data_IF_216432585666
#
_entry.id   IF_216432585666
#
_cell.length_a   1.000
_cell.length_b   1.000
_cell.length_c   1.000
_cell.angle_alpha   90.00
_cell.angle_beta   90.00
_cell.angle_gamma   90.00
#
_symmetry.space_group_name_H-M   'P 1'
#
loop_
_entity.id
_entity.type
_entity.pdbx_description
1 polymer ?
#
# COMPACT_ATOMS: atom_id res chain seq x y z
N UNK A 1 -39.45 -23.13 -2.48
CA UNK A 1 -38.88 -24.27 -3.11
C UNK A 1 -37.82 -24.29 -4.10
N UNK A 2 -37.67 -23.21 -4.41
CA UNK A 2 -36.66 -23.18 -5.93
C UNK A 2 -35.06 -22.83 -5.30
N UNK A 3 -34.86 -22.57 -4.13
CA UNK A 3 -33.79 -22.51 -3.73
C UNK A 3 -32.27 -23.64 -3.06
N UNK A 4 -33.50 -24.58 -3.25
CA UNK A 4 -32.30 -25.67 -2.97
C UNK A 4 -31.83 -26.53 -3.41
N UNK A 5 -31.95 -25.72 -5.64
CA UNK A 5 -31.23 -26.76 -6.09
C UNK A 5 -30.48 -25.89 -6.85
N UNK A 6 -30.25 -24.89 -6.78
CA UNK A 6 -29.65 -24.06 -7.28
C UNK A 6 -27.91 -23.73 -6.50
N UNK A 7 -26.49 -24.07 -7.03
CA UNK A 7 -25.72 -23.65 -6.56
C UNK A 7 -25.55 -22.74 -6.20
N UNK A 8 -25.07 -22.89 -4.94
CA UNK A 8 -24.31 -21.98 -3.50
C UNK A 8 -24.12 -20.56 -4.38
N UNK A 9 -23.00 -20.23 -5.39
CA UNK A 9 -22.57 -19.08 -5.72
C UNK A 9 -23.88 -18.65 -6.39
N UNK A 10 -25.00 -18.96 -7.03
CA UNK A 10 -26.23 -18.45 -8.16
C UNK A 10 -27.01 -18.04 -6.82
N UNK A 11 -27.16 -18.76 -5.56
CA UNK A 11 -27.99 -18.19 -4.74
C UNK A 11 -27.43 -16.80 -4.06
N UNK A 12 -26.26 -16.78 -4.15
CA UNK A 12 -25.28 -15.51 -2.94
C UNK A 12 -25.53 -14.68 -4.41
N UNK A 13 -25.21 -14.55 -5.64
CA UNK A 13 -25.20 -13.61 -6.91
C UNK A 13 -26.47 -12.91 -7.08
N UNK A 14 -27.65 -14.16 -6.66
CA UNK A 14 -28.53 -13.49 -6.64
C UNK A 14 -29.33 -12.86 -5.93
N UNK A 15 -29.11 -13.18 -4.22
CA UNK A 15 -29.63 -12.19 -3.35
C UNK A 15 -28.56 -10.68 -3.02
N UNK A 16 -27.53 -10.51 -3.22
CA UNK A 16 -26.25 -9.67 -3.28
C UNK A 16 -27.11 -8.81 -4.39
N UNK A 17 -27.13 -9.16 -6.17
CA UNK A 17 -27.39 -8.03 -7.39
C UNK A 17 -28.82 -7.89 -7.01
N UNK A 18 -29.60 -8.84 -7.18
CA UNK A 18 -30.94 -8.46 -7.79
C UNK A 18 -31.94 -7.72 -6.32
N UNK A 19 -31.70 -8.46 -5.42
CA UNK A 19 -32.34 -7.53 -4.00
C UNK A 19 -31.86 -6.18 -3.87
N UNK A 20 -30.75 -5.95 -4.19
CA UNK A 20 -30.19 -4.47 -4.13
C UNK A 20 -30.42 -3.76 -5.33
N UNK A 21 -30.47 -4.01 -6.55
CA UNK A 21 -30.28 -3.61 -7.70
C UNK A 21 -32.30 -3.30 -7.78
N UNK A 22 -33.13 -4.43 -7.78
CA UNK A 22 -34.32 -4.01 -7.26
C UNK A 22 -34.91 -2.79 -6.89
N UNK A 23 -33.93 -2.18 -5.44
CA UNK A 23 -34.60 -1.64 -4.39
C UNK A 23 -33.17 -0.06 -4.27
N UNK A 24 -31.94 -0.22 -5.52
CA UNK A 24 -31.38 0.87 -4.97
C UNK A 24 -30.69 1.64 -6.52
N UNK A 25 -31.22 0.27 -7.74
CA UNK A 25 -30.87 1.34 -8.88
C UNK A 25 -29.32 1.00 -9.45
N UNK A 26 -28.36 0.65 -8.71
CA UNK A 26 -27.12 0.21 -9.23
C UNK A 26 -26.25 -0.57 -8.04
N UNK A 27 -25.16 -0.86 -8.62
CA UNK A 27 -24.09 -1.72 -7.43
C UNK A 27 -23.02 -0.42 -6.61
N UNK A 28 -23.57 -0.81 -5.46
CA UNK A 28 -22.73 -0.24 -4.49
C UNK A 28 -21.83 -1.08 -3.66
N UNK A 29 -20.69 -0.36 -3.03
CA UNK A 29 -19.89 -1.15 -2.41
C UNK A 29 -20.44 -1.60 -0.61
N UNK A 30 -20.06 -2.32 0.02
CA UNK A 30 -20.30 -2.87 0.80
C UNK A 30 -20.74 -1.62 2.16
N UNK A 31 -20.20 -0.28 1.83
CA UNK A 31 -20.14 0.58 2.99
C UNK A 31 -21.37 1.26 2.21
N UNK A 32 -22.04 1.11 0.58
CA UNK A 32 -23.42 2.07 0.29
C UNK A 32 -22.88 2.75 -0.65
N UNK A 33 -21.62 3.34 -1.02
CA UNK A 33 -21.12 4.03 -1.82
C UNK A 33 -21.37 3.45 -3.69
N UNK A 34 -22.15 4.63 -4.18
CA UNK A 34 -22.22 3.79 -5.11
C UNK A 34 -21.22 4.09 -6.27
N UNK A 35 -20.89 2.44 -7.04
CA UNK A 35 -19.74 2.27 -7.82
C UNK A 35 -20.14 2.49 -9.32
N UNK A 36 -21.56 2.01 -9.66
CA UNK A 36 -22.19 2.55 -10.71
C UNK A 36 -23.58 2.08 -11.28
N UNK A 37 -23.79 3.71 -11.22
CA UNK A 37 -25.49 3.78 -11.08
C UNK A 37 -26.16 3.21 -12.64
N UNK A 38 -25.73 3.43 -13.68
CA UNK A 38 -26.06 3.34 -15.33
C UNK A 38 -26.40 2.36 -15.37
N UNK A 39 -26.69 1.25 -14.65
CA UNK A 39 -27.01 -0.42 -15.24
C UNK A 39 -28.21 -0.23 -15.97
N UNK A 40 -28.08 -1.36 -17.19
CA UNK A 40 -29.02 -1.28 -18.29
C UNK A 40 -30.06 -3.00 -17.75
N UNK A 41 -30.76 -2.97 -18.41
CA UNK A 41 -31.42 -4.22 -17.84
C UNK A 41 -30.85 -5.40 -19.05
N UNK A 42 -29.91 -5.15 -19.98
CA UNK A 42 -29.13 -5.78 -20.53
C UNK A 42 -27.90 -5.99 -19.62
N UNK A 43 -27.07 -5.57 -19.18
CA UNK A 43 -26.07 -5.47 -18.16
C UNK A 43 -26.61 -6.42 -16.55
N UNK A 44 -27.76 -6.16 -16.68
CA UNK A 44 -28.42 -6.88 -15.36
C UNK A 44 -28.27 -8.47 -15.89
N UNK A 45 -28.81 -8.30 -16.51
CA UNK A 45 -29.04 -10.35 -17.18
C UNK A 45 -27.79 -10.80 -17.31
N UNK A 46 -26.55 -9.81 -18.40
CA UNK A 46 -25.69 -10.85 -18.52
C UNK A 46 -24.43 -10.63 -16.95
N UNK A 47 -24.66 -9.47 -15.79
CA UNK A 47 -24.25 -9.97 -14.69
C UNK A 47 -24.62 -11.21 -13.83
N UNK A 48 -26.41 -11.72 -13.95
CA UNK A 48 -26.81 -12.62 -13.57
C UNK A 48 -26.29 -13.97 -13.87
N UNK A 49 -25.75 -13.70 -15.29
CA UNK A 49 -24.91 -15.15 -16.09
C UNK A 49 -23.78 -15.32 -15.79
N UNK A 50 -23.27 -14.37 -15.00
CA UNK A 50 -21.63 -14.24 -14.59
C UNK A 50 -20.71 -13.69 -15.49
N UNK A 51 -21.79 -12.45 -16.36
CA UNK A 51 -20.67 -11.16 -17.56
C UNK A 51 -20.57 -10.34 -16.46
N UNK A 52 -19.82 -9.51 -16.03
CA UNK A 52 -19.63 -8.20 -15.82
C UNK A 52 -19.96 -7.44 -16.63
N UNK A 53 -20.60 -6.07 -16.71
CA UNK A 53 -20.72 -4.92 -17.77
C UNK A 53 -19.39 -4.52 -17.99
N UNK A 54 -19.08 -4.05 -19.45
CA UNK A 54 -18.32 -3.69 -19.92
C UNK A 54 -17.68 -2.36 -19.15
N UNK A 55 -18.43 -1.83 -19.22
CA UNK A 55 -18.19 -0.27 -17.96
C UNK A 55 -17.64 -0.26 -17.13
N UNK A 56 -17.92 -1.64 -16.19
CA UNK A 56 -17.63 -2.38 -14.95
C UNK A 56 -16.48 -2.06 -14.69
N UNK A 57 -15.60 -3.35 -15.83
CA UNK A 57 -14.43 -3.99 -16.15
C UNK A 57 -13.42 -2.86 -16.57
N UNK A 58 -14.20 -1.77 -17.01
CA UNK A 58 -12.70 -0.86 -16.99
C UNK A 58 -13.20 0.23 -16.27
N UNK A 59 -13.64 0.03 -15.47
CA UNK A 59 -13.95 1.19 -14.35
C UNK A 59 -12.96 0.49 -13.05
N UNK A 60 -13.18 -1.15 -13.02
CA UNK A 60 -12.14 -1.99 -12.07
C UNK A 60 -10.61 -1.89 -12.60
N UNK A 61 -10.16 -1.65 -13.69
CA UNK A 61 -9.07 -2.12 -14.37
C UNK A 61 -8.10 -0.61 -14.49
N UNK A 62 -8.76 0.48 -14.55
CA UNK A 62 -8.89 2.07 -14.35
C UNK A 62 -8.48 2.06 -13.07
N UNK A 63 -9.06 1.84 -11.79
CA UNK A 63 -9.23 2.10 -10.50
C UNK A 63 -7.75 0.74 -10.07
N UNK A 64 -7.30 -0.49 -10.46
CA UNK A 64 -6.49 -1.10 -10.46
C UNK A 64 -5.02 -0.63 -10.99
N UNK A 65 -5.23 -0.33 -11.84
CA UNK A 65 -4.07 0.72 -12.55
C UNK A 65 -3.46 1.33 -11.86
N UNK A 66 -4.65 2.71 -11.06
CA UNK A 66 -4.54 3.78 -10.10
C UNK A 66 -4.00 3.79 -9.46
N UNK A 67 -4.46 2.60 -8.22
CA UNK A 67 -3.70 2.00 -7.07
C UNK A 67 -2.25 1.31 -7.52
N UNK A 68 -1.94 0.31 -8.33
CA UNK A 68 -0.79 0.09 -9.09
C UNK A 68 0.11 1.23 -8.99
N UNK A 69 -0.05 2.15 -9.78
CA UNK A 69 0.67 3.13 -9.98
C UNK A 69 0.85 4.06 -8.27
N UNK A 70 0.22 4.55 -7.55
CA UNK A 70 0.04 4.89 -6.37
C UNK A 70 1.15 3.87 -5.06
N UNK A 71 1.00 2.86 -5.51
CA UNK A 71 1.41 2.02 -4.72
C UNK A 71 2.92 1.90 -5.42
N UNK A 72 3.43 1.99 -6.41
CA UNK A 72 4.76 2.37 -6.92
C UNK A 72 5.70 3.50 -6.24
N UNK A 73 4.57 4.60 -6.71
CA UNK A 73 5.35 5.90 -6.20
C UNK A 73 5.46 5.94 -4.78
N UNK A 74 4.48 4.97 -3.54
CA UNK A 74 4.88 5.13 -2.14
C UNK A 74 6.01 4.07 -2.05
N UNK A 75 6.10 2.89 -2.40
CA UNK A 75 7.34 1.87 -2.39
C UNK A 75 8.29 2.47 -2.71
N UNK A 76 8.90 3.40 -3.79
CA UNK A 76 9.60 3.98 -4.77
C UNK A 76 10.27 5.18 -3.30
N UNK A 77 9.41 6.20 -2.78
CA UNK A 77 9.52 6.71 -1.65
C UNK A 77 10.32 6.16 -0.12
N UNK A 78 9.66 4.94 0.18
CA UNK A 78 10.17 4.11 0.98
C UNK A 78 11.44 3.47 0.87
N UNK A 79 11.61 3.46 -0.56
CA UNK A 79 12.98 2.90 -0.96
C UNK A 79 14.24 4.11 -0.78
N UNK A 80 13.81 5.07 -1.16
CA UNK A 80 15.21 6.29 -1.20
C UNK A 80 14.94 6.72 0.26
N UNK A 81 14.35 6.71 1.11
CA UNK A 81 14.47 6.88 2.47
C UNK A 81 15.25 5.51 3.53
N UNK A 82 14.73 4.76 2.67
CA UNK A 82 15.61 3.43 3.65
C UNK A 82 17.05 3.50 3.03
N UNK A 83 16.98 3.80 1.72
CA UNK A 83 18.65 3.76 1.45
C UNK A 83 19.33 5.12 1.79
N UNK A 84 18.79 6.18 2.09
CA UNK A 84 19.33 7.42 2.49
C UNK A 84 19.50 7.11 4.30
N UNK A 85 18.83 6.27 4.24
CA UNK A 85 19.52 5.94 6.23
C UNK A 85 20.18 4.80 6.08
N UNK A 86 20.09 4.08 5.47
CA UNK A 86 21.74 3.35 5.37
C UNK A 86 22.70 3.34 5.06
N UNK A 87 22.99 4.77 4.44
CA UNK A 87 24.47 5.53 3.71
C UNK A 87 24.95 6.61 5.12
N UNK A 88 23.61 6.82 5.66
CA UNK A 88 23.98 7.87 6.87
C UNK A 88 24.35 7.02 8.08
N UNK A 89 24.10 5.85 7.94
CA UNK A 89 24.24 5.07 9.40
C UNK A 89 26.12 4.57 8.88
N UNK A 90 25.83 4.03 7.82
CA UNK A 90 27.66 3.28 6.91
C UNK A 90 28.57 5.12 7.27
N UNK A 91 27.98 6.41 6.94
CA UNK A 91 28.83 7.43 6.57
C UNK A 91 29.35 7.44 5.62
N UNK A 92 28.48 6.98 4.54
CA UNK A 92 28.78 6.64 2.99
C UNK A 92 28.21 8.51 2.51
N UNK A 93 28.76 9.14 2.39
CA UNK A 93 28.51 10.48 2.01
C UNK A 93 28.20 10.56 0.26
N UNK A 94 28.86 9.75 -0.66
CA UNK A 94 28.73 9.73 -1.82
C UNK A 94 27.45 9.00 -1.87
N UNK A 95 27.38 7.80 -1.43
CA UNK A 95 26.29 7.47 -1.58
C UNK A 95 24.97 8.27 -0.95
N UNK A 96 24.83 8.92 0.07
CA UNK A 96 24.12 9.93 0.51
C UNK A 96 23.75 10.78 -0.79
N UNK A 97 24.79 11.22 -1.62
CA UNK A 97 24.47 12.55 -2.32
C UNK A 97 23.84 11.68 -3.42
N UNK A 98 24.21 10.58 -3.64
CA UNK A 98 23.15 10.06 -5.20
C UNK A 98 21.80 9.77 -4.71
N UNK A 99 21.84 9.69 -3.52
CA UNK A 99 20.13 9.61 -2.99
C UNK A 99 19.21 10.88 -3.01
N UNK A 100 19.83 11.67 -2.61
CA UNK A 100 19.69 13.32 -2.45
C UNK A 100 19.06 13.28 -3.62
N UNK A 101 20.37 13.47 -5.08
CA UNK A 101 19.45 13.35 -6.06
C UNK A 101 18.42 12.77 -6.94
N UNK A 102 18.39 11.40 -6.27
CA UNK A 102 17.30 10.50 -6.60
C UNK A 102 15.65 11.23 -5.92
N UNK A 103 15.80 11.76 -4.49
CA UNK A 103 14.84 12.20 -3.88
C UNK A 103 14.76 13.41 -4.72
N UNK A 104 15.28 14.47 -5.33
CA UNK A 104 14.86 15.72 -6.18
C UNK A 104 14.24 15.38 -7.32
N UNK A 105 14.46 14.26 -8.34
CA UNK A 105 14.06 13.24 -9.31
C UNK A 105 12.58 12.86 -9.02
N UNK A 106 12.63 12.31 -7.46
CA UNK A 106 11.44 12.06 -7.83
C UNK A 106 10.18 12.85 -7.08
N UNK A 107 11.03 14.14 -6.55
CA UNK A 107 10.07 15.50 -5.93
C UNK A 107 9.39 15.96 -7.48
N UNK A 108 10.28 16.05 -8.41
CA UNK A 108 10.33 16.41 -9.79
C UNK A 108 9.15 15.59 -10.55
N UNK A 109 9.31 14.52 -10.57
CA UNK A 109 8.21 13.25 -10.99
C UNK A 109 6.85 14.01 -10.22
N UNK A 110 7.03 13.58 -8.97
CA UNK A 110 5.59 13.33 -8.54
C UNK A 110 5.41 14.32 -6.96
N UNK A 111 4.81 15.93 -7.68
CA UNK A 111 5.25 16.82 -6.75
C UNK A 111 3.75 16.53 -5.96
N UNK A 112 2.51 16.15 -5.50
CA UNK A 112 1.82 15.05 -4.84
C UNK A 112 2.42 14.51 -3.75
N UNK A 113 3.22 13.78 -3.87
CA UNK A 113 4.12 12.90 -3.46
C UNK A 113 5.44 13.30 -3.18
N UNK A 114 5.88 14.12 -2.68
CA UNK A 114 7.10 14.70 -2.47
C UNK A 114 7.65 14.42 -1.01
N UNK A 115 9.02 14.05 -0.68
CA UNK A 115 9.96 13.60 -0.22
C UNK A 115 10.47 14.71 0.59
N UNK A 116 10.51 15.68 1.67
CA UNK A 116 11.01 16.41 2.46
C UNK A 116 11.83 16.25 3.75
N UNK A 117 12.97 17.33 4.16
CA UNK A 117 13.78 17.16 5.11
C UNK A 117 13.01 16.20 6.40
N UNK A 118 11.84 16.72 6.93
CA UNK A 118 11.19 16.25 8.37
C UNK A 118 10.68 14.76 7.96
N UNK A 119 10.54 14.28 6.55
CA UNK A 119 10.10 12.74 6.22
C UNK A 119 11.67 11.92 6.29
N UNK A 120 12.54 12.94 5.84
CA UNK A 120 13.80 11.83 6.01
C UNK A 120 14.01 11.66 7.46
N UNK A 121 13.96 12.59 7.77
CA UNK A 121 14.38 12.81 10.05
C UNK A 121 13.64 11.67 10.70
N UNK A 122 12.19 12.10 9.99
CA UNK A 122 11.32 10.65 10.61
C UNK A 122 11.44 9.08 10.64
N UNK A 123 12.00 8.71 8.94
CA UNK A 123 12.24 7.96 8.49
C UNK A 123 13.35 7.42 9.14
N UNK A 124 14.88 8.37 9.35
CA UNK A 124 15.96 7.87 9.82
C UNK A 124 15.86 7.55 11.55
N UNK A 125 14.85 7.72 12.25
CA UNK A 125 14.54 7.75 13.72
C UNK A 125 13.94 6.82 13.45
N UNK A 126 12.82 6.45 12.66
CA UNK A 126 12.00 5.75 13.08
C UNK A 126 12.86 3.71 12.60
N UNK A 127 13.53 3.53 11.42
CA UNK A 127 14.50 2.97 11.26
C UNK A 127 15.30 2.65 12.68
N UNK A 128 16.21 4.05 13.10
CA UNK A 128 16.82 3.88 14.41
C UNK A 128 15.69 2.67 15.49
N UNK A 129 15.25 3.31 15.96
CA UNK A 129 14.38 2.76 16.59
C UNK A 129 14.26 0.74 16.40
N UNK A 130 13.94 0.87 15.09
CA UNK A 130 13.03 -0.64 15.10
C UNK A 130 14.52 -1.19 14.93
N UNK A 131 15.92 -0.36 14.44
CA UNK A 131 17.13 -1.53 14.65
C UNK A 131 17.46 -1.80 15.60
N UNK A 132 17.33 -0.95 16.96
CA UNK A 132 17.67 -0.80 18.26
C UNK A 132 16.31 -2.62 18.82
N UNK A 133 15.25 -2.20 18.58
CA UNK A 133 14.53 -3.91 18.85
C UNK A 133 14.52 -5.03 18.64
N UNK A 134 15.49 -4.84 17.14
CA UNK A 134 16.10 -5.92 16.37
C UNK A 134 17.12 -7.07 16.52
N UNK A 135 17.87 -6.21 17.79
CA UNK A 135 19.20 -7.13 18.27
C UNK A 135 18.91 -8.10 18.92
N UNK A 136 18.64 -9.39 18.46
CA UNK A 136 18.16 -10.77 19.21
C UNK A 136 17.06 -10.70 19.82
N UNK A 137 16.13 -9.71 19.54
CA UNK A 137 14.48 -10.10 20.35
C UNK A 137 14.74 -9.26 21.77
N UNK A 138 15.64 -9.15 22.29
CA UNK A 138 16.07 -8.54 23.43
C UNK A 138 16.04 -7.11 22.95
N UNK A 139 14.80 -6.47 23.82
CA UNK A 139 14.99 -4.74 23.46
C UNK A 139 16.42 -4.10 24.42
N UNK A 140 17.33 -3.76 23.93
CA UNK A 140 18.37 -3.12 24.49
C UNK A 140 17.89 -1.82 24.64
N UNK A 141 18.24 -1.42 25.96
CA UNK A 141 18.66 0.18 26.13
C UNK A 141 19.51 0.94 25.24
N UNK A 142 19.34 1.85 24.47
CA UNK A 142 20.32 2.53 23.19
C UNK A 142 21.96 3.33 24.45
N UNK A 143 21.67 2.90 25.99
CA UNK A 143 22.80 3.27 26.65
C UNK A 143 23.59 1.57 26.96
N UNK A 144 22.68 0.71 26.89
CA UNK A 144 23.33 -0.89 26.74
C UNK A 144 24.18 -1.09 25.37
N UNK A 145 23.18 -0.43 24.59
CA UNK A 145 23.96 -1.01 23.14
C UNK A 145 25.18 -0.53 23.11
N UNK A 146 25.37 0.99 23.39
CA UNK A 146 26.55 1.82 23.80
C UNK A 146 27.62 1.17 24.28
N UNK A 147 26.87 0.98 25.81
CA UNK A 147 28.72 -0.05 26.68
C UNK A 147 28.44 -1.61 25.56
N UNK A 148 27.87 -2.44 25.30
CA UNK A 148 28.56 -3.48 25.04
C UNK A 148 29.62 -3.21 23.24
N UNK A 149 28.79 -1.96 22.44
CA UNK A 149 30.43 -1.28 21.57
C UNK A 149 30.98 -1.27 21.97
N UNK A 150 31.40 -0.44 23.13
CA UNK A 150 32.50 0.06 24.18
C UNK A 150 33.38 -1.25 24.29
N UNK A 151 32.75 -2.29 24.99
CA UNK A 151 33.26 -3.22 25.64
C UNK A 151 33.81 -4.33 24.92
N UNK A 152 33.31 -4.38 22.99
CA UNK A 152 33.41 -5.52 22.33
C UNK A 152 35.20 -4.41 21.81
N UNK A 153 35.34 -3.37 21.79
CA UNK A 153 36.06 -2.69 21.41
C UNK A 153 37.47 -2.76 22.12
N UNK A 154 37.38 -2.80 23.34
CA UNK A 154 38.52 -3.36 24.07
C UNK A 154 38.82 -4.52 24.57
N UNK A 155 38.12 -5.76 24.10
CA UNK A 155 38.50 -7.15 23.83
C UNK A 155 39.66 -7.45 22.37
N UNK A 156 39.50 -6.25 21.71
CA UNK A 156 39.70 -6.44 20.61
C UNK A 156 41.62 -5.83 20.44
N UNK A 157 41.41 -5.12 21.51
CA UNK A 157 43.19 -4.48 22.00
C UNK A 157 44.16 -5.42 22.50
#
# INVERSE_FOLDING_TARGET
GIESLAPAGLTNAWRSSFGRYAREGGIRTRRGDPIYDDMTTGDFAAQALGFPPAEYTFIQERTARNKGIEKAIVTNRSSLTKKFYIANRMGDHETMGEVLKDIVAHNYRHPTATINSEQIMKSVKSHMATSAKMHNGVTVNPLMAYAIMQSNMEYNQ
#
